data_IF_577583865341
#
_entry.id   IF_577583865341
#
_cell.length_a   1.000
_cell.length_b   1.000
_cell.length_c   1.000
_cell.angle_alpha   90.00
_cell.angle_beta   90.00
_cell.angle_gamma   90.00
#
_symmetry.space_group_name_H-M   'P 1'
#
loop_
_entity.id
_entity.type
_entity.pdbx_description
1 polymer ?
#
# COMPACT_ATOMS: atom_id res chain seq x y z
N UNK A 1 15.00 31.01 -8.65
CA UNK A 1 14.71 30.34 -7.51
C UNK A 1 14.88 29.77 -6.52
N UNK A 2 15.65 30.00 -5.43
CA UNK A 2 16.71 28.99 -4.57
C UNK A 2 15.56 28.42 -3.41
N UNK A 3 14.80 29.35 -3.04
CA UNK A 3 14.38 29.22 -1.63
C UNK A 3 13.40 28.38 -1.55
N UNK A 4 12.66 27.51 -2.07
CA UNK A 4 12.01 26.27 -2.07
C UNK A 4 12.30 24.85 -2.15
N UNK A 5 13.82 25.20 -3.41
CA UNK A 5 14.65 24.13 -3.62
C UNK A 5 15.15 23.99 -2.36
N UNK A 6 15.82 24.81 -1.68
CA UNK A 6 16.75 24.66 -0.38
C UNK A 6 16.28 24.06 0.31
N UNK A 7 14.63 24.08 0.56
CA UNK A 7 13.78 23.53 1.79
C UNK A 7 13.80 21.89 1.62
N UNK A 8 13.37 21.28 0.52
CA UNK A 8 13.60 20.63 -0.27
C UNK A 8 14.80 19.66 -0.27
N UNK A 9 15.66 20.04 -0.52
CA UNK A 9 17.42 19.02 -0.14
C UNK A 9 17.09 18.59 1.09
N UNK A 10 16.82 19.09 2.35
CA UNK A 10 16.93 18.55 3.51
C UNK A 10 16.22 16.83 3.62
N UNK A 11 15.68 17.10 2.74
CA UNK A 11 14.67 15.86 2.90
C UNK A 11 14.66 14.91 1.29
N UNK A 12 16.06 15.28 0.49
CA UNK A 12 15.53 14.96 -0.68
C UNK A 12 15.64 13.21 -1.31
N UNK A 13 16.06 12.16 -0.13
CA UNK A 13 15.91 10.91 -0.20
C UNK A 13 14.79 10.72 0.04
N UNK A 14 14.27 11.33 1.25
CA UNK A 14 13.06 10.63 1.30
C UNK A 14 11.77 11.02 0.31
N UNK A 15 11.80 12.28 -0.08
CA UNK A 15 11.39 12.82 -1.43
C UNK A 15 11.19 11.65 -2.67
N UNK A 16 12.16 11.57 -2.65
CA UNK A 16 12.78 10.41 -4.39
C UNK A 16 11.99 9.26 -4.20
N UNK A 17 12.03 8.81 -2.88
CA UNK A 17 11.53 7.49 -2.21
C UNK A 17 10.02 7.73 -2.83
N UNK A 18 9.32 8.18 -2.08
CA UNK A 18 8.09 8.64 -2.83
C UNK A 18 7.61 8.99 -3.93
N UNK A 19 8.56 9.62 -4.57
CA UNK A 19 8.31 10.05 -5.82
C UNK A 19 8.64 8.93 -6.82
N UNK A 20 9.65 8.23 -6.39
CA UNK A 20 9.60 7.01 -7.41
C UNK A 20 8.46 5.83 -7.10
N UNK A 21 7.80 5.63 -5.97
CA UNK A 21 6.46 4.85 -5.85
C UNK A 21 5.59 5.79 -6.75
N UNK A 22 5.35 6.86 -6.69
CA UNK A 22 4.24 7.37 -7.28
C UNK A 22 4.68 7.68 -8.37
N UNK A 23 5.37 7.01 -9.42
CA UNK A 23 6.20 7.10 -10.58
C UNK A 23 6.02 5.47 -11.19
N UNK A 24 6.38 4.64 -10.38
CA UNK A 24 6.06 3.72 -10.61
C UNK A 24 4.40 2.96 -10.97
N UNK A 25 3.78 3.73 -10.09
CA UNK A 25 2.03 3.40 -10.20
C UNK A 25 1.45 3.78 -11.41
N UNK A 26 2.43 5.65 -11.72
CA UNK A 26 1.35 5.93 -12.56
C UNK A 26 1.90 5.03 -14.10
N UNK A 27 3.48 4.44 -14.28
CA UNK A 27 3.67 3.79 -15.15
C UNK A 27 2.40 2.78 -15.29
N UNK A 28 2.37 1.70 -14.06
CA UNK A 28 1.52 0.86 -13.85
C UNK A 28 0.01 1.20 -14.77
N UNK A 29 -0.01 2.13 -14.12
CA UNK A 29 -1.76 3.07 -14.61
C UNK A 29 -1.93 3.05 -16.13
N UNK A 30 -0.65 3.62 -16.47
CA UNK A 30 -0.51 4.11 -17.88
C UNK A 30 -0.58 2.97 -18.91
N UNK A 31 -0.53 1.58 -18.61
CA UNK A 31 -0.35 0.17 -19.22
C UNK A 31 -1.30 0.11 -19.16
N UNK A 32 -2.31 0.34 -18.19
CA UNK A 32 -3.61 0.24 -18.19
C UNK A 32 -4.01 -1.56 -16.88
N UNK A 33 -2.70 -1.00 -16.43
CA UNK A 33 -2.89 -1.98 -15.14
C UNK A 33 -3.69 -1.48 -14.40
N UNK A 34 -4.09 -2.62 -13.59
CA UNK A 34 -5.30 -2.43 -11.69
C UNK A 34 -4.21 -2.84 -11.38
N UNK A 35 -4.06 -1.12 -9.75
CA UNK A 35 -3.40 -1.42 -8.89
C UNK A 35 -4.36 -1.49 -7.13
N UNK A 36 -3.72 -2.25 -6.20
CA UNK A 36 -4.41 -1.71 -5.12
C UNK A 36 -3.64 -1.21 -3.87
N UNK A 37 -3.94 0.19 -3.46
CA UNK A 37 -3.41 1.03 -2.75
C UNK A 37 -3.21 0.47 -1.11
N UNK A 38 -2.81 0.14 0.02
CA UNK A 38 -2.81 -0.06 1.07
C UNK A 38 -2.24 0.74 1.23
N UNK A 39 -3.27 1.44 2.16
CA UNK A 39 -3.06 2.29 3.83
C UNK A 39 -3.32 1.78 5.40
N UNK A 40 -2.37 2.11 6.08
CA UNK A 40 -2.78 2.25 7.28
C UNK A 40 -3.43 3.07 7.84
N UNK A 41 -4.77 2.51 8.19
CA UNK A 41 -5.86 3.97 8.49
C UNK A 41 -5.79 3.84 10.29
N UNK A 42 -5.48 3.01 11.06
CA UNK A 42 -5.54 3.05 12.18
C UNK A 42 -4.82 1.59 13.03
N UNK A 43 -4.17 1.98 13.96
CA UNK A 43 -3.81 1.10 14.97
C UNK A 43 -3.55 0.93 16.26
N UNK A 44 -3.52 0.29 16.63
CA UNK A 44 -3.86 -0.06 18.11
C UNK A 44 -2.70 -0.95 18.78
N UNK A 45 -1.90 -0.77 19.67
CA UNK A 45 -0.49 -1.63 20.12
C UNK A 45 0.35 -1.26 19.51
N UNK A 46 1.58 -2.28 19.25
CA UNK A 46 2.57 -2.24 18.81
C UNK A 46 2.48 -2.42 17.41
N UNK A 47 3.22 -1.44 16.61
CA UNK A 47 2.52 -2.45 15.24
C UNK A 47 3.84 -1.25 14.51
N UNK A 48 4.48 -2.06 13.12
CA UNK A 48 5.83 -2.10 12.57
C UNK A 48 5.74 -0.59 12.32
N UNK A 49 4.64 0.03 11.04
CA UNK A 49 4.27 0.94 10.46
C UNK A 49 3.25 2.03 11.25
N UNK A 50 3.47 3.16 11.52
CA UNK A 50 2.28 4.47 12.00
C UNK A 50 1.42 4.33 10.99
N UNK A 51 -0.05 5.11 11.00
CA UNK A 51 -1.21 5.32 10.26
C UNK A 51 -0.57 6.28 9.25
N UNK A 52 -1.23 6.19 7.93
CA UNK A 52 -0.67 6.98 6.62
C UNK A 52 0.27 5.90 5.72
N UNK A 53 1.04 4.96 6.75
CA UNK A 53 2.01 4.27 5.66
C UNK A 53 1.35 3.45 4.61
N UNK A 54 1.85 3.36 3.60
CA UNK A 54 0.75 2.68 2.46
C UNK A 54 2.13 1.45 1.54
N UNK A 55 1.32 0.59 0.88
CA UNK A 55 2.07 -0.14 0.37
C UNK A 55 1.18 -0.30 -1.22
N UNK A 56 1.69 -1.00 -2.13
CA UNK A 56 1.03 -0.84 -3.40
C UNK A 56 1.12 -2.73 -4.10
N UNK A 57 0.24 -3.18 -4.46
CA UNK A 57 0.41 -4.35 -4.81
C UNK A 57 -0.24 -4.42 -6.49
N UNK A 58 0.11 -4.70 -7.33
CA UNK A 58 0.51 -5.00 -8.61
C UNK A 58 -0.93 -6.16 -8.47
N UNK A 59 -1.24 -6.59 -9.60
CA UNK A 59 -2.15 -7.83 -10.45
C UNK A 59 -0.96 -8.63 -9.95
N UNK A 60 -0.29 -8.89 -10.15
CA UNK A 60 0.92 -9.89 -10.67
C UNK A 60 1.00 -9.97 -8.95
N UNK A 61 0.81 -9.79 -7.86
CA UNK A 61 1.56 -9.91 -6.64
C UNK A 61 2.37 -9.16 -6.19
N UNK A 62 2.95 -8.25 -7.20
CA UNK A 62 4.23 -7.56 -6.56
C UNK A 62 3.83 -6.20 -5.57
N UNK A 63 4.84 -6.17 -5.38
CA UNK A 63 4.58 -5.06 -3.86
C UNK A 63 5.63 -4.21 -4.23
N UNK A 64 5.27 -2.75 -3.65
CA UNK A 64 5.79 -1.29 -3.69
C UNK A 64 5.84 -0.70 -2.60
N UNK A 65 6.67 -0.42 -1.41
CA UNK A 65 6.46 0.01 -0.43
C UNK A 65 6.46 -0.80 0.43
N UNK A 66 6.01 -0.27 1.64
CA UNK A 66 5.87 -1.16 2.87
C UNK A 66 4.63 -1.24 3.86
N UNK A 67 4.08 -1.89 4.68
CA UNK A 67 3.14 -1.48 5.95
C UNK A 67 4.20 -2.26 6.77
N UNK A 68 4.78 -2.96 6.98
CA UNK A 68 5.78 -3.66 7.57
C UNK A 68 6.60 -4.95 7.95
N UNK A 69 7.10 -4.78 6.69
CA UNK A 69 8.19 -6.05 6.25
C UNK A 69 7.88 -7.49 6.84
N UNK A 70 6.64 -7.82 6.86
CA UNK A 70 6.34 -9.17 6.67
C UNK A 70 4.94 -9.39 7.65
N UNK A 71 5.13 -8.74 8.94
CA UNK A 71 4.11 -9.00 9.78
C UNK A 71 2.66 -8.18 8.90
N UNK A 72 1.97 -9.15 8.81
CA UNK A 72 0.97 -8.61 8.16
C UNK A 72 0.58 -8.69 6.82
N UNK A 73 2.30 -8.00 5.76
CA UNK A 73 2.34 -7.98 4.20
C UNK A 73 1.60 -8.91 3.55
N UNK A 74 1.54 -10.40 3.80
CA UNK A 74 1.22 -11.24 3.10
C UNK A 74 -0.40 -11.57 3.73
N UNK A 75 -1.30 -11.10 4.42
CA UNK A 75 -2.53 -11.01 4.66
C UNK A 75 -2.88 -9.56 3.90
N UNK A 76 -2.04 -8.44 3.46
CA UNK A 76 -2.65 -7.37 2.65
C UNK A 76 -2.90 -7.95 1.42
N UNK A 77 -1.47 -8.49 0.99
CA UNK A 77 -1.16 -9.08 -0.79
C UNK A 77 -2.65 -10.04 -0.99
N UNK A 78 -2.93 -10.60 0.03
CA UNK A 78 -3.94 -11.76 -0.70
C UNK A 78 -5.03 -10.78 -0.52
N UNK A 79 -5.39 -10.12 0.34
CA UNK A 79 -6.51 -9.21 0.43
C UNK A 79 -6.73 -8.21 -0.78
N UNK A 80 -5.89 -7.63 -1.28
CA UNK A 80 -5.26 -6.35 -2.38
C UNK A 80 -5.27 -7.17 -3.60
N UNK A 81 -5.46 -8.68 -3.67
CA UNK A 81 -5.73 -9.05 -5.28
C UNK A 81 -6.84 -9.17 -5.12
N UNK A 82 -7.30 -9.89 -4.10
CA UNK A 82 -8.82 -9.40 -4.52
C UNK A 82 -10.07 -8.06 -4.73
N UNK A 83 -9.17 -7.65 -3.94
CA UNK A 83 -9.69 -5.55 -4.20
C UNK A 83 -9.27 -5.64 -5.87
N UNK A 84 -8.24 -5.61 -5.94
CA UNK A 84 -8.13 -6.16 -7.42
C UNK A 84 -8.95 -6.70 -8.40
N UNK A 85 -9.40 -7.94 -7.68
CA UNK A 85 -10.02 -8.37 -9.26
C UNK A 85 -11.42 -7.95 -9.11
N UNK A 86 -12.01 -7.72 -7.64
CA UNK A 86 -13.47 -7.12 -7.93
C UNK A 86 -13.41 -5.68 -8.10
N UNK A 87 -12.89 -4.63 -8.21
CA UNK A 87 -12.32 -3.55 -7.93
C UNK A 87 -13.37 -2.66 -7.20
N UNK A 88 -13.27 -3.77 -6.06
CA UNK A 88 -14.35 -2.91 -4.76
C UNK A 88 -13.64 -2.71 -3.33
N UNK A 89 -13.39 -1.46 -2.97
CA UNK A 89 -12.58 -1.12 -2.02
C UNK A 89 -12.98 -2.01 -0.75
N UNK A 90 -12.33 -2.20 0.53
CA UNK A 90 -12.24 -2.58 1.49
C UNK A 90 -11.41 -2.22 2.30
N UNK A 91 -11.81 -2.68 3.79
CA UNK A 91 -11.12 -2.31 4.89
C UNK A 91 -10.37 -3.71 6.05
N UNK A 92 -9.76 -3.89 5.99
CA UNK A 92 -9.39 -5.33 6.49
C UNK A 92 -9.02 -4.83 7.76
N UNK A 93 -8.86 -6.00 8.93
CA UNK A 93 -8.40 -5.73 9.84
C UNK A 93 -7.27 -6.76 10.25
N UNK A 94 -5.75 -6.61 10.52
CA UNK A 94 -4.68 -7.08 10.26
C UNK A 94 -4.23 -7.63 12.58
N UNK A 95 -4.36 -8.70 12.79
CA UNK A 95 -4.50 -8.90 13.97
C UNK A 95 -2.82 -9.30 14.18
N UNK A 96 -2.11 -9.08 14.22
CA UNK A 96 -0.48 -9.09 14.41
C UNK A 96 -0.35 -9.88 16.05
N UNK A 97 -0.79 -10.13 16.91
CA UNK A 97 -0.85 -10.95 18.17
C UNK A 97 -1.32 -12.70 17.18
N UNK A 98 -1.75 -12.69 16.42
CA UNK A 98 -1.64 -13.82 15.25
C UNK A 98 -0.58 -14.37 15.09
N UNK A 99 0.49 -13.84 15.00
CA UNK A 99 2.05 -14.55 14.08
C UNK A 99 2.79 -15.08 15.65
N UNK A 100 2.41 -14.75 16.81
CA UNK A 100 2.61 -15.11 17.88
C UNK A 100 3.01 -16.50 18.07
N UNK A 101 2.57 -17.47 17.35
CA UNK A 101 2.21 -18.99 17.18
C UNK A 101 3.77 -19.48 17.33
N UNK A 102 4.71 -19.17 16.99
CA UNK A 102 6.25 -18.98 17.09
C UNK A 102 6.65 -18.50 17.84
N UNK A 103 7.97 -19.43 18.65
CA UNK A 103 9.35 -19.01 19.55
C UNK A 103 9.41 -17.34 19.49
N UNK A 104 9.22 -16.24 18.25
CA UNK A 104 9.44 -15.30 17.81
C UNK A 104 9.51 -14.48 18.95
N UNK A 105 10.60 -14.10 19.46
CA UNK A 105 9.97 -12.92 20.67
C UNK A 105 10.05 -11.68 20.11
N UNK A 106 10.33 -11.35 19.07
CA UNK A 106 10.22 -9.99 18.28
C UNK A 106 8.62 -9.84 17.64
N UNK A 107 7.99 -9.49 18.49
CA UNK A 107 6.38 -9.95 18.36
C UNK A 107 5.73 -8.57 17.81
N UNK A 108 5.09 -8.17 17.37
CA UNK A 108 4.59 -6.82 16.72
C UNK A 108 3.65 -6.71 18.05
N UNK A 109 2.54 -7.10 18.20
CA UNK A 109 1.18 -7.83 18.76
C UNK A 109 0.20 -6.20 19.24
N UNK A 110 0.34 -5.91 17.96
CA UNK A 110 -0.76 -4.87 17.88
C UNK A 110 -1.46 -4.79 16.82
N UNK A 111 -2.84 -4.27 16.35
CA UNK A 111 -3.76 -4.24 15.11
C UNK A 111 -3.66 -3.32 14.23
N UNK A 112 -3.94 -3.74 13.23
CA UNK A 112 -3.65 -2.72 12.31
C UNK A 112 -5.08 -2.36 11.25
N UNK A 113 -5.85 -1.24 10.85
CA UNK A 113 -7.07 -1.32 10.05
C UNK A 113 -6.32 -1.04 8.82
N UNK A 114 -6.60 -1.50 7.62
CA UNK A 114 -5.75 -1.23 6.68
C UNK A 114 -7.33 -1.38 5.58
N UNK A 115 -7.35 -0.21 4.89
CA UNK A 115 -8.08 0.35 3.65
C UNK A 115 -7.13 -0.23 2.10
N UNK A 116 -7.82 -0.64 1.63
CA UNK A 116 -7.38 -1.23 0.71
C UNK A 116 -7.89 -0.75 -0.47
N UNK A 117 -7.78 -0.27 -1.47
CA UNK A 117 -8.39 1.11 -2.94
C UNK A 117 -7.70 0.52 -4.04
N UNK A 118 -8.72 -0.21 -5.04
CA UNK A 118 -8.38 -0.17 -6.43
C UNK A 118 -8.07 1.11 -7.08
N UNK A 119 -7.00 0.94 -7.73
CA UNK A 119 -6.53 2.15 -8.85
C UNK A 119 -6.55 2.24 -10.14
N UNK A 120 -7.36 2.01 -11.00
CA UNK A 120 -7.39 2.01 -12.66
C UNK A 120 -7.29 3.27 -13.12
N UNK A 121 -7.14 3.69 -14.19
CA UNK A 121 -7.20 4.48 -15.21
C UNK A 121 -8.76 4.68 -15.87
N UNK A 122 -9.35 5.95 -15.82
CA UNK A 122 -10.55 6.00 -16.20
C UNK A 122 -11.38 6.00 -17.30
N UNK A 123 -9.84 6.00 -18.87
CA UNK A 123 -10.11 5.59 -19.99
C UNK A 123 -10.80 3.72 -20.22
N UNK A 124 -10.33 2.64 -18.93
CA UNK A 124 -10.85 1.98 -19.41
C UNK A 124 -11.91 1.65 -18.31
N UNK A 125 -11.98 2.04 -17.74
CA UNK A 125 -13.86 2.22 -17.27
C UNK A 125 -14.50 2.54 -18.44
N UNK A 126 -14.30 3.68 -19.27
CA UNK A 126 -15.15 4.10 -20.14
C UNK A 126 -15.04 2.88 -21.35
N UNK A 127 -14.38 2.87 -21.91
CA UNK A 127 -14.33 1.64 -22.71
C UNK A 127 -14.77 0.75 -22.29
N UNK A 128 -14.73 0.54 -21.47
CA UNK A 128 -15.83 -0.91 -21.04
C UNK A 128 -16.99 -0.64 -20.72
N UNK A 129 -17.63 0.71 -20.35
CA UNK A 129 -18.92 1.03 -20.23
C UNK A 129 -19.58 1.32 -21.71
N UNK A 130 -18.52 1.93 -22.38
CA UNK A 130 -18.98 2.29 -23.99
C UNK A 130 -19.31 1.16 -24.65
N UNK A 131 -19.48 -0.39 -24.83
CA UNK A 131 -19.67 -1.44 -24.89
C UNK A 131 -20.87 -2.68 -24.44
#
# INVERSE_FOLDING_TARGET
MAGPGACYEANDSEAKKRDSIYHQVREFLDKGETLAVATIVSTKGSTPREVGAKMVVTAWGEILGTIGGGCGEADVKREAIDVIRTRKPRTVRIDLLDDISSDSPAVCGGVMNVFIDPWWQERDREAAAGK
#
